data_IF_121520902116
#
_entry.id   IF_121520902116
#
_cell.length_a   1.000
_cell.length_b   1.000
_cell.length_c   1.000
_cell.angle_alpha   90.00
_cell.angle_beta   90.00
_cell.angle_gamma   90.00
#
_symmetry.space_group_name_H-M   'P 1'
#
loop_
_entity.id
_entity.type
_entity.pdbx_description
1 polymer ?
#
# COMPACT_ATOMS: atom_id res chain seq x y z
N UNK A 1 17.98 7.02 -5.06
CA UNK A 1 17.25 7.59 -4.34
C UNK A 1 17.86 6.89 -2.71
N UNK A 2 18.24 7.84 -1.85
CA UNK A 2 18.40 6.92 -0.29
C UNK A 2 17.38 6.42 0.27
N UNK A 3 17.48 5.10 0.99
CA UNK A 3 16.78 4.57 1.78
C UNK A 3 15.34 5.03 2.43
N UNK A 4 15.76 6.52 3.27
CA UNK A 4 14.59 7.63 3.95
C UNK A 4 13.69 8.32 2.29
N UNK A 5 14.36 8.36 1.02
CA UNK A 5 13.34 9.10 0.29
C UNK A 5 12.87 8.35 -0.42
N UNK A 6 12.83 7.07 -0.32
CA UNK A 6 12.10 5.77 -1.31
C UNK A 6 10.52 5.81 0.27
N UNK A 7 10.99 5.66 1.44
CA UNK A 7 10.11 5.42 2.16
C UNK A 7 8.85 6.91 2.71
N UNK A 8 9.41 7.71 3.02
CA UNK A 8 8.45 9.23 2.75
C UNK A 8 8.23 9.50 1.36
N UNK A 9 8.62 9.30 0.08
CA UNK A 9 7.69 9.37 -0.30
C UNK A 9 6.27 8.33 -0.60
N UNK A 10 6.60 7.23 -0.20
CA UNK A 10 5.18 6.17 -0.18
C UNK A 10 4.67 6.80 0.65
N UNK A 11 4.29 7.22 1.94
CA UNK A 11 3.94 7.81 2.67
C UNK A 11 3.25 9.30 2.67
N UNK A 12 3.66 9.99 1.55
CA UNK A 12 3.04 11.60 1.24
C UNK A 12 2.24 10.74 0.04
N UNK A 13 2.80 9.80 -0.78
CA UNK A 13 1.30 9.63 -1.96
C UNK A 13 0.38 8.79 -0.69
N UNK A 14 0.51 7.98 -0.26
CA UNK A 14 -0.41 7.54 0.46
C UNK A 14 -1.61 8.43 1.36
N UNK A 15 -0.45 9.49 2.08
CA UNK A 15 -1.42 10.39 2.50
C UNK A 15 -2.30 11.35 1.77
N UNK A 16 -1.74 11.91 0.97
CA UNK A 16 -2.69 12.16 -0.31
C UNK A 16 -3.60 11.33 -0.79
N UNK A 17 -3.35 10.42 -0.92
CA UNK A 17 -4.64 10.14 -1.64
C UNK A 17 -5.85 9.19 -1.39
N UNK A 18 -5.09 9.39 0.61
CA UNK A 18 -6.32 8.84 1.40
C UNK A 18 -7.19 10.08 1.46
N UNK A 19 -6.38 11.36 2.09
CA UNK A 19 -7.54 12.32 1.96
C UNK A 19 -7.92 13.06 1.22
N UNK A 20 -7.65 12.51 -0.43
CA UNK A 20 -8.22 13.40 -1.53
C UNK A 20 -9.15 12.24 -1.76
N UNK A 21 -9.69 11.20 -0.88
CA UNK A 21 -10.42 10.17 -1.17
C UNK A 21 -10.47 9.70 -2.29
N UNK A 22 -9.02 9.53 -3.19
CA UNK A 22 -9.04 8.62 -4.41
C UNK A 22 -8.01 7.43 -3.98
N UNK A 23 -7.96 7.18 -3.36
CA UNK A 23 -8.00 5.41 -2.66
C UNK A 23 -8.68 4.41 -2.89
N UNK A 24 -8.49 3.51 -3.87
CA UNK A 24 -9.54 2.57 -4.06
C UNK A 24 -8.81 1.11 -3.89
N UNK A 25 -9.11 0.21 -3.09
CA UNK A 25 -8.74 -1.25 -2.68
C UNK A 25 -9.14 -1.81 -3.93
N UNK A 26 -9.92 -2.18 -4.93
CA UNK A 26 -9.93 -3.18 -5.80
C UNK A 26 -9.43 -2.42 -7.12
N UNK A 27 -9.15 -1.57 -7.26
CA UNK A 27 -8.28 -0.45 -8.52
C UNK A 27 -6.73 -0.62 -8.52
N UNK A 28 -6.00 -1.13 -9.28
CA UNK A 28 -4.60 -1.60 -9.50
C UNK A 28 -3.80 -0.56 -9.37
N UNK A 29 -4.36 0.96 -9.83
CA UNK A 29 -4.06 1.92 -10.26
C UNK A 29 -3.96 2.68 -8.56
N UNK A 30 -5.26 2.72 -7.88
CA UNK A 30 -5.71 3.43 -7.20
C UNK A 30 -5.48 2.36 -5.33
N UNK A 31 -5.27 1.81 -5.44
CA UNK A 31 -4.87 0.95 -4.15
C UNK A 31 -3.33 1.38 -3.71
N UNK A 32 -3.15 0.93 -2.64
CA UNK A 32 -1.66 1.24 -2.12
C UNK A 32 -0.37 0.89 -2.50
N UNK A 33 -0.23 -0.27 -3.07
CA UNK A 33 0.78 -0.33 -4.07
C UNK A 33 0.61 0.63 -5.86
N UNK A 34 -0.47 0.74 -6.23
CA UNK A 34 -1.03 1.50 -7.23
C UNK A 34 -0.16 3.06 -7.20
N UNK A 35 -0.40 3.86 -5.95
CA UNK A 35 -0.21 5.14 -5.82
C UNK A 35 1.21 5.23 -5.67
N UNK A 36 1.90 4.21 -4.66
CA UNK A 36 3.13 3.86 -4.78
C UNK A 36 4.11 3.96 -6.16
N UNK A 37 3.48 3.42 -7.04
CA UNK A 37 4.08 3.46 -7.83
C UNK A 37 3.18 4.42 -9.10
N UNK A 38 2.74 5.67 -8.72
CA UNK A 38 2.54 6.47 -9.57
C UNK A 38 1.31 6.42 -10.84
N UNK A 39 0.38 5.62 -9.75
CA UNK A 39 -0.99 5.43 -10.15
C UNK A 39 -0.99 4.41 -11.04
N UNK A 40 0.21 3.56 -11.34
CA UNK A 40 0.43 2.65 -13.04
C UNK A 40 -0.07 1.38 -12.02
N UNK A 41 -0.72 0.25 -12.91
CA UNK A 41 -1.10 -0.85 -12.58
C UNK A 41 0.01 -2.26 -12.83
N UNK A 42 1.18 -2.01 -13.42
CA UNK A 42 2.34 -2.17 -13.60
C UNK A 42 2.67 -3.92 -12.73
N UNK A 43 2.07 -3.68 -12.23
CA UNK A 43 2.95 -4.90 -10.24
C UNK A 43 1.93 -5.08 -10.51
N UNK A 44 0.84 -5.45 -10.68
CA UNK A 44 -0.08 -6.68 -10.89
C UNK A 44 0.12 -7.48 -11.71
N UNK A 45 0.80 -7.65 -12.82
CA UNK A 45 1.36 -8.26 -13.49
C UNK A 45 2.86 -9.27 -13.07
N UNK A 46 3.51 -9.45 -11.57
CA UNK A 46 4.53 -9.52 -10.81
C UNK A 46 3.81 -10.53 -10.37
N UNK A 47 2.56 -11.20 -10.22
CA UNK A 47 1.78 -12.22 -9.78
C UNK A 47 0.71 -12.55 -10.47
N UNK A 48 0.37 -13.94 -10.69
CA UNK A 48 -1.09 -14.17 -11.42
C UNK A 48 -2.41 -13.97 -11.02
N UNK A 49 -2.48 -13.58 -9.22
CA UNK A 49 -3.42 -13.71 -8.78
C UNK A 49 -3.73 -12.52 -7.83
N UNK A 50 -4.40 -11.52 -8.04
CA UNK A 50 -4.61 -10.00 -6.83
C UNK A 50 -4.32 -10.44 -5.43
N UNK A 51 -3.50 -9.83 -4.88
CA UNK A 51 -3.72 -10.10 -3.14
C UNK A 51 -2.84 -11.47 -2.75
N UNK A 52 -2.20 -11.95 -3.84
CA UNK A 52 -0.87 -12.73 -3.77
C UNK A 52 0.43 -12.55 -3.61
N UNK A 53 1.12 -12.98 -2.49
CA UNK A 53 2.30 -12.54 -2.50
C UNK A 53 3.35 -13.55 -3.26
N UNK A 54 3.06 -14.18 -4.12
CA UNK A 54 3.37 -15.19 -5.23
C UNK A 54 3.85 -14.43 -6.04
N UNK A 55 5.30 -14.72 -6.63
CA UNK A 55 5.62 -14.14 -8.35
C UNK A 55 5.60 -14.85 -8.49
N UNK A 56 4.83 -14.69 -9.83
CA UNK A 56 5.20 -15.72 -11.17
C UNK A 56 6.73 -15.45 -12.05
N UNK A 57 6.42 -15.60 -13.00
CA UNK A 57 7.58 -15.81 -13.77
C UNK A 57 8.40 -14.35 -14.15
N UNK A 58 7.70 -13.20 -14.46
CA UNK A 58 7.74 -12.06 -14.94
C UNK A 58 8.41 -11.69 -13.61
N UNK A 59 7.38 -11.99 -12.22
CA UNK A 59 7.84 -11.49 -11.15
C UNK A 59 9.07 -12.01 -10.82
N UNK A 60 9.36 -13.19 -10.79
CA UNK A 60 10.64 -13.81 -10.53
C UNK A 60 11.50 -13.98 -10.86
N UNK A 61 11.48 -13.12 -12.54
CA UNK A 61 12.73 -12.58 -13.39
C UNK A 61 13.56 -11.24 -12.97
N UNK A 62 12.04 -10.55 -12.62
CA UNK A 62 12.41 -8.96 -12.26
C UNK A 62 13.13 -8.89 -10.44
N UNK A 63 13.05 -9.89 -10.33
CA UNK A 63 13.12 -9.88 -8.71
C UNK A 63 14.75 -10.80 -8.41
N UNK A 64 15.31 -11.52 -9.32
CA UNK A 64 16.48 -12.16 -9.52
C UNK A 64 17.18 -11.34 -9.66
N UNK A 65 16.88 -10.36 -10.75
CA UNK A 65 18.02 -9.01 -11.48
C UNK A 65 17.99 -8.43 -10.60
N UNK A 66 17.06 -8.27 -9.10
CA UNK A 66 17.58 -7.24 -8.54
C UNK A 66 16.80 -5.33 -8.74
N UNK A 67 15.92 -5.92 -10.02
CA UNK A 67 14.68 -4.81 -10.66
C UNK A 67 14.06 -3.91 -9.33
N UNK A 68 13.95 -2.76 -8.52
CA UNK A 68 12.99 -2.01 -8.23
C UNK A 68 12.35 -0.74 -8.52
N UNK A 69 11.22 -1.00 -8.63
CA UNK A 69 10.27 -0.47 -8.67
C UNK A 69 9.35 0.78 -7.75
N UNK A 70 9.46 1.98 -7.92
CA UNK A 70 9.04 2.96 -6.60
C UNK A 70 10.20 2.76 -5.78
N UNK A 71 11.46 2.04 -5.79
CA UNK A 71 12.36 1.74 -5.10
C UNK A 71 12.34 0.32 -4.37
N UNK A 72 11.54 -0.45 -4.33
CA UNK A 72 10.87 -1.85 -4.22
C UNK A 72 10.92 -3.41 -4.61
N UNK A 73 11.58 -4.54 -4.42
CA UNK A 73 11.34 -5.63 -4.97
C UNK A 73 9.86 -5.38 -5.87
N UNK A 74 9.55 -6.41 -6.25
CA UNK A 74 8.62 -7.59 -7.10
C UNK A 74 8.26 -7.67 -5.92
N UNK A 75 8.69 -8.64 -5.18
CA UNK A 75 7.88 -9.57 -3.24
C UNK A 75 7.61 -8.12 -2.80
N UNK A 76 8.61 -7.39 -2.50
CA UNK A 76 8.15 -6.24 -1.25
C UNK A 76 7.09 -5.22 -1.88
N UNK A 77 6.41 -5.07 -3.01
CA UNK A 77 5.29 -4.29 -3.50
C UNK A 77 4.42 -5.23 -3.15
N UNK A 78 4.29 -6.98 -3.59
CA UNK A 78 3.31 -7.53 -3.69
C UNK A 78 2.95 -7.64 -1.91
N UNK A 79 4.07 -7.68 -0.85
CA UNK A 79 3.49 -7.88 0.49
C UNK A 79 2.83 -6.45 0.83
N UNK A 80 3.24 -5.39 0.31
CA UNK A 80 2.69 -4.15 1.09
C UNK A 80 1.18 -3.96 0.58
N UNK A 81 0.86 -4.53 -0.80
CA UNK A 81 -0.51 -4.58 -1.81
C UNK A 81 -1.14 -5.57 -0.68
N UNK A 82 -0.52 -6.85 -0.45
CA UNK A 82 -1.36 -7.90 0.45
C UNK A 82 -2.06 -7.58 2.19
N UNK A 83 -0.98 -6.64 2.76
CA UNK A 83 -1.55 -6.17 3.60
C UNK A 83 -1.96 -4.91 3.62
N UNK A 84 -2.62 -4.34 2.34
CA UNK A 84 -3.34 -3.58 2.44
C UNK A 84 -5.12 -3.73 2.50
N UNK A 85 -4.96 -5.04 1.51
CA UNK A 85 -5.95 -5.67 0.79
C UNK A 85 -6.67 -6.33 2.07
N UNK A 86 -5.63 -6.98 3.34
CA UNK A 86 -6.24 -7.99 4.06
C UNK A 86 -6.47 -6.96 5.34
N UNK A 87 -5.90 -5.37 5.47
CA UNK A 87 -6.48 -4.82 6.67
C UNK A 87 -7.51 -3.77 5.98
N UNK A 88 -7.72 -3.61 4.74
CA UNK A 88 -9.14 -3.65 4.12
C UNK A 88 -10.46 -4.45 4.79
N UNK A 89 -9.78 -5.76 5.11
CA UNK A 89 -10.78 -6.80 5.65
C UNK A 89 -10.98 -7.81 4.51
N UNK A 90 -10.25 -7.92 2.95
CA UNK A 90 -10.47 -8.63 1.79
C UNK A 90 -10.14 -10.14 2.74
N UNK A 91 -10.86 -11.40 2.10
CA UNK A 91 -10.22 -12.36 1.60
C UNK A 91 -9.25 -12.84 1.00
N UNK A 92 -8.11 -13.29 0.73
CA UNK A 92 -6.70 -13.15 -0.35
C UNK A 92 -6.23 -14.32 -0.43
N UNK A 93 -6.07 -14.97 -2.01
CA UNK A 93 -6.02 -14.06 -3.17
C UNK A 93 -7.31 -13.66 -3.39
N UNK A 94 -7.43 -12.46 -4.29
CA UNK A 94 -9.22 -12.11 -4.25
C UNK A 94 -10.00 -13.33 -5.50
N UNK A 95 -11.01 -13.35 -5.13
CA UNK A 95 -11.77 -14.75 -5.48
C UNK A 95 -13.32 -14.39 -5.48
N UNK A 96 -13.96 -14.65 -6.92
CA UNK A 96 -15.57 -14.14 -6.75
C UNK A 96 -16.24 -15.01 -5.70
N UNK A 97 -16.07 -15.57 -4.94
CA UNK A 97 -16.62 -16.73 -3.60
C UNK A 97 -16.18 -16.03 -2.34
N UNK A 98 -15.17 -15.48 -2.68
CA UNK A 98 -13.86 -14.62 -1.22
C UNK A 98 -14.72 -13.58 -0.79
N UNK A 99 -14.70 -13.27 0.34
CA UNK A 99 -15.54 -12.01 1.46
C UNK A 99 -14.74 -11.31 0.96
N UNK A 100 -15.82 -9.80 0.95
CA UNK A 100 -14.87 -8.63 0.59
C UNK A 100 -16.23 -8.03 1.09
N UNK A 101 -15.25 -6.46 1.55
CA UNK A 101 -16.36 -5.76 2.13
C UNK A 101 -17.30 -4.97 0.99
N UNK A 102 -18.38 -4.57 1.93
CA UNK A 102 -19.48 -4.29 1.02
C UNK A 102 -19.24 -2.55 0.77
N UNK A 103 -18.44 -2.22 1.49
CA UNK A 103 -18.28 -0.74 1.15
C UNK A 103 -16.64 -0.10 1.12
N UNK A 104 -15.91 -0.65 -0.12
CA UNK A 104 -14.52 -0.74 -0.11
C UNK A 104 -13.78 0.96 -0.04
N UNK A 105 -14.86 1.84 -0.68
CA UNK A 105 -14.29 3.39 -0.22
C UNK A 105 -14.33 3.56 1.24
N UNK A 106 -15.09 2.81 2.03
CA UNK A 106 -14.97 3.70 3.51
C UNK A 106 -13.68 3.97 4.08
N UNK A 107 -14.08 5.15 4.41
CA UNK A 107 -12.78 5.89 4.94
C UNK A 107 -12.28 5.18 6.19
N UNK A 108 -13.02 4.66 7.01
CA UNK A 108 -12.51 3.64 8.35
C UNK A 108 -11.76 1.98 7.88
N UNK A 109 -12.67 1.78 7.01
CA UNK A 109 -11.36 0.41 5.97
C UNK A 109 -10.38 0.34 5.25
N UNK A 110 -10.27 2.08 4.52
CA UNK A 110 -9.53 2.56 4.32
C UNK A 110 -8.18 2.66 4.72
N UNK A 111 -8.72 3.55 5.93
CA UNK A 111 -7.36 3.80 7.16
C UNK A 111 -7.06 2.52 7.96
N UNK A 112 -7.90 1.01 8.13
CA UNK A 112 -7.46 0.37 8.92
C UNK A 112 -6.60 -0.70 7.21
N UNK A 113 -7.01 -0.50 5.97
CA UNK A 113 -5.86 -0.92 4.87
C UNK A 113 -4.08 -0.36 5.07
N UNK A 114 -4.43 1.22 5.37
CA UNK A 114 -2.97 1.83 5.34
C UNK A 114 -2.22 1.67 6.58
N UNK A 115 -2.89 1.61 7.91
CA UNK A 115 -2.18 1.23 9.27
C UNK A 115 -1.52 -0.18 8.59
N UNK A 116 -2.33 -1.25 7.98
CA UNK A 116 -1.28 -2.65 7.60
C UNK A 116 -0.39 -2.67 6.76
N UNK A 117 -0.38 -1.60 5.27
CA UNK A 117 0.54 -1.52 4.60
C UNK A 117 1.77 -0.52 5.12
N UNK A 118 1.19 0.45 5.71
CA UNK A 118 2.38 1.81 6.59
C UNK A 118 3.15 0.32 7.81
N UNK A 119 2.82 -0.08 8.48
CA UNK A 119 3.23 -1.36 8.93
C UNK A 119 4.30 -2.36 8.59
N UNK A 120 4.10 -2.49 7.01
CA UNK A 120 4.84 -3.34 6.11
C UNK A 120 6.30 -2.42 5.49
N UNK A 121 5.75 -1.13 5.52
CA UNK A 121 6.54 -0.17 4.83
C UNK A 121 8.04 0.18 6.11
N UNK A 122 7.03 0.47 7.33
CA UNK A 122 8.10 0.50 8.38
C UNK A 122 9.17 -0.69 8.65
N UNK A 123 8.51 -1.75 8.79
CA UNK A 123 9.22 -3.28 8.49
C UNK A 123 10.48 -3.34 7.28
N UNK A 124 10.19 -2.56 6.01
CA UNK A 124 10.97 -2.34 5.19
C UNK A 124 12.20 -1.73 5.02
N UNK A 125 11.81 -0.71 5.86
CA UNK A 125 13.22 0.22 6.86
C UNK A 125 13.56 -0.10 7.58
N UNK A 126 13.30 -0.88 8.59
CA UNK A 126 13.98 -1.39 9.95
C UNK A 126 13.42 -0.42 10.74
N UNK A 127 12.43 0.17 11.03
CA UNK A 127 11.25 1.09 11.94
C UNK A 127 10.44 -0.13 12.93
N UNK A 128 10.74 0.09 14.04
CA UNK A 128 10.14 -0.34 14.97
C UNK A 128 8.74 0.18 15.54
N UNK A 129 8.95 1.12 15.68
CA UNK A 129 7.65 2.53 16.26
C UNK A 129 7.04 2.86 14.71
N UNK A 130 5.32 2.24 14.46
CA UNK A 130 5.23 2.27 13.85
C UNK A 130 3.81 3.77 13.50
N UNK A 131 4.12 4.00 14.93
CA UNK A 131 2.85 4.51 15.89
C UNK A 131 2.39 6.12 15.02
N UNK A 132 4.00 6.58 14.86
CA UNK A 132 4.17 8.49 14.28
C UNK A 132 3.56 8.52 13.03
N UNK A 133 3.11 7.45 12.21
CA UNK A 133 3.12 6.76 10.67
C UNK A 133 1.74 6.93 10.43
N UNK A 134 0.85 6.30 11.43
CA UNK A 134 -0.22 5.66 11.57
C UNK A 134 -1.40 7.17 12.05
N UNK A 135 -0.89 7.92 13.05
CA UNK A 135 -1.68 9.37 13.17
C UNK A 135 -2.07 10.39 11.90
N UNK A 136 -0.61 10.14 10.91
CA UNK A 136 -0.70 11.21 9.98
C UNK A 136 -2.41 11.12 8.77
N UNK A 137 -2.86 10.00 9.13
CA UNK A 137 -4.43 9.40 8.27
C UNK A 137 -5.37 9.29 9.39
N UNK A 138 -5.21 9.97 10.54
CA UNK A 138 -6.42 10.55 10.98
C UNK A 138 -7.16 11.52 10.78
N UNK A 139 -8.48 11.59 10.47
CA UNK A 139 -9.39 12.55 10.42
C UNK A 139 -10.69 12.99 11.43
N UNK A 140 -10.28 14.02 11.55
CA UNK A 140 -11.62 14.97 12.47
C UNK A 140 -12.27 15.91 11.53
N UNK A 141 -13.80 15.45 11.08
CA UNK A 141 -14.91 16.21 10.35
C UNK A 141 -14.28 16.32 9.04
N UNK A 142 -13.29 15.03 8.42
CA UNK A 142 -12.96 15.03 7.22
C UNK A 142 -11.87 15.53 7.02
N UNK A 143 -11.31 16.16 8.14
CA UNK A 143 -9.82 16.69 7.20
C UNK A 143 -8.54 16.33 8.15
N UNK A 144 -7.70 16.32 7.74
CA UNK A 144 -6.52 15.37 8.36
C UNK A 144 -5.87 16.15 9.55
N UNK A 145 -6.06 15.22 10.51
CA UNK A 145 -5.44 15.93 12.07
C UNK A 145 -4.20 16.55 12.26
N UNK A 146 -3.22 15.57 11.70
CA UNK A 146 -1.80 15.83 11.52
C UNK A 146 -1.31 16.36 9.77
N UNK A 147 -0.56 17.59 9.51
CA UNK A 147 0.22 17.69 8.42
C UNK A 147 1.36 16.76 8.60
N UNK A 148 1.65 16.26 6.88
CA UNK A 148 3.27 15.82 7.21
C UNK A 148 4.70 16.45 7.41
N UNK A 149 4.50 17.80 7.64
CA UNK A 149 5.29 18.85 7.90
C UNK A 149 5.88 18.51 9.25
N UNK A 150 4.74 17.59 9.57
CA UNK A 150 4.90 17.58 11.79
C UNK A 150 5.64 16.08 11.62
N UNK A 151 5.78 15.29 10.47
CA UNK A 151 6.74 13.68 10.44
C UNK A 151 8.00 13.87 9.56
N UNK A 152 8.23 14.73 8.92
CA UNK A 152 9.17 15.18 8.20
C UNK A 152 10.39 16.17 7.84
#
# INVERSE_FOLDING_TARGET
>A
MSKKNRFENSITKLYEAFHKGTLHPECACQCAVGNICDNKDFWKHLSDDHGSVKLNYVGLVNEKLGKRFSGYLPSELLRIEQAFLQGCGYQLPLRYDHFKPKNPKSQTIQFEGLCAAITILCKLEGIEDVSDYSKLFETDNHQPVYSLDLVF
#
